data_IF_764237056940
#
_entry.id   IF_764237056940
#
_cell.length_a   1.000
_cell.length_b   1.000
_cell.length_c   1.000
_cell.angle_alpha   90.00
_cell.angle_beta   90.00
_cell.angle_gamma   90.00
#
_symmetry.space_group_name_H-M   'P 1'
#
loop_
_entity.id
_entity.type
_entity.pdbx_description
1 polymer ?
#
# COMPACT_ATOMS: atom_id res chain seq x y z
N UNK A 1 20.98 -37.86 -67.56
CA UNK A 1 21.39 -36.74 -67.41
C UNK A 1 20.31 -36.18 -66.30
N UNK A 2 20.32 -36.66 -64.96
CA UNK A 2 19.48 -36.25 -63.54
C UNK A 2 20.05 -34.68 -63.25
N UNK A 3 18.93 -34.04 -63.20
CA UNK A 3 19.15 -32.39 -62.37
C UNK A 3 18.77 -32.71 -61.23
N UNK A 4 19.04 -32.67 -60.32
CA UNK A 4 19.34 -32.73 -58.61
C UNK A 4 18.35 -31.32 -57.89
N UNK A 5 17.25 -30.73 -57.97
CA UNK A 5 16.76 -29.56 -57.57
C UNK A 5 16.52 -29.71 -55.90
N UNK A 6 17.81 -29.40 -55.22
CA UNK A 6 17.43 -28.91 -54.25
C UNK A 6 16.33 -27.65 -53.45
N UNK A 7 15.70 -28.31 -53.09
CA UNK A 7 15.08 -27.30 -52.38
C UNK A 7 15.25 -26.60 -50.72
N UNK A 8 15.36 -25.95 -50.82
CA UNK A 8 16.29 -24.78 -49.56
C UNK A 8 14.67 -24.22 -48.89
N UNK A 9 14.13 -25.66 -47.98
CA UNK A 9 13.16 -24.90 -46.65
C UNK A 9 13.44 -24.07 -46.09
N UNK A 10 13.32 -22.43 -46.27
CA UNK A 10 13.77 -21.51 -45.52
C UNK A 10 12.93 -21.99 -44.13
N UNK A 11 13.05 -22.07 -42.72
CA UNK A 11 12.45 -22.03 -42.09
C UNK A 11 12.34 -20.70 -41.18
N UNK A 12 11.45 -19.62 -41.72
CA UNK A 12 11.25 -18.57 -40.82
C UNK A 12 10.82 -18.66 -39.46
N UNK A 13 11.56 -18.66 -38.59
CA UNK A 13 11.35 -18.63 -37.45
C UNK A 13 10.75 -17.57 -36.81
N UNK A 14 9.38 -16.81 -37.09
CA UNK A 14 9.07 -16.05 -36.48
C UNK A 14 8.68 -16.25 -34.94
N UNK A 15 9.30 -15.07 -34.16
CA UNK A 15 9.78 -14.90 -32.90
C UNK A 15 8.33 -13.89 -32.44
N UNK A 16 6.91 -14.86 -32.15
CA UNK A 16 6.33 -14.36 -32.08
C UNK A 16 6.21 -13.58 -30.59
N UNK A 17 6.73 -12.19 -30.24
CA UNK A 17 6.75 -11.67 -28.69
C UNK A 17 5.48 -11.83 -27.74
N UNK A 18 5.27 -12.27 -26.88
CA UNK A 18 4.54 -12.18 -26.05
C UNK A 18 4.71 -11.11 -25.15
N UNK A 19 4.04 -9.77 -25.52
CA UNK A 19 3.66 -8.84 -24.87
C UNK A 19 3.34 -9.24 -23.80
N UNK A 20 3.46 -9.59 -22.58
CA UNK A 20 3.06 -10.06 -21.36
C UNK A 20 2.46 -8.64 -20.69
N UNK A 21 1.23 -8.27 -21.18
CA UNK A 21 0.05 -7.15 -20.15
C UNK A 21 1.40 -6.79 -19.05
N UNK A 22 1.83 -5.69 -19.14
CA UNK A 22 2.42 -5.25 -17.45
C UNK A 22 0.87 -5.00 -16.87
N UNK A 23 0.95 -6.05 -15.23
CA UNK A 23 -0.28 -6.21 -14.93
C UNK A 23 -0.25 -4.70 -14.08
N UNK A 24 -1.47 -3.90 -13.92
CA UNK A 24 -1.81 -2.66 -13.66
C UNK A 24 -1.48 -2.69 -12.52
N UNK A 25 -0.30 -2.04 -11.57
CA UNK A 25 -0.71 -2.78 -10.36
C UNK A 25 -2.22 -2.28 -9.77
N UNK A 26 -2.73 -3.50 -8.77
CA UNK A 26 -3.90 -2.97 -7.89
C UNK A 26 -3.96 -1.78 -7.35
N UNK A 27 -5.14 -1.13 -7.67
CA UNK A 27 -4.95 0.08 -7.32
C UNK A 27 -6.27 0.37 -6.29
N UNK A 28 -5.82 1.17 -5.50
CA UNK A 28 -7.28 1.14 -4.02
C UNK A 28 -7.78 2.93 -4.67
N UNK A 29 -8.98 3.11 -4.39
CA UNK A 29 -9.98 4.51 -4.67
C UNK A 29 -10.16 5.09 -3.11
N UNK A 30 -9.82 4.67 -1.81
CA UNK A 30 -9.65 5.20 -0.66
C UNK A 30 -8.56 4.77 0.09
N UNK A 31 -7.86 5.74 0.96
CA UNK A 31 -7.30 6.06 1.89
C UNK A 31 -7.73 4.80 3.20
N UNK A 32 -6.59 3.76 3.73
CA UNK A 32 -6.97 2.89 4.34
C UNK A 32 -5.81 3.54 5.70
N UNK A 33 -6.66 3.44 6.63
CA UNK A 33 -6.05 3.96 8.32
C UNK A 33 -6.32 2.82 9.28
N UNK A 34 -5.36 2.45 9.65
CA UNK A 34 -5.44 1.27 11.31
C UNK A 34 -4.74 1.92 12.35
N UNK A 35 -4.79 1.37 13.39
CA UNK A 35 -4.13 1.84 15.15
C UNK A 35 -5.06 2.04 15.61
N UNK A 36 -4.50 3.12 16.36
CA UNK A 36 -5.03 3.04 18.17
C UNK A 36 -6.14 3.43 18.27
N UNK A 37 -6.78 3.04 19.37
CA UNK A 37 -8.19 2.54 19.88
C UNK A 37 -8.84 3.71 20.18
N UNK A 38 -8.26 4.79 20.56
CA UNK A 38 -7.98 6.14 21.83
C UNK A 38 -8.21 7.11 20.29
N UNK A 39 -7.31 6.72 19.42
CA UNK A 39 -8.08 7.78 18.21
C UNK A 39 -8.97 7.43 17.86
N UNK A 40 -9.75 6.27 17.41
CA UNK A 40 -10.36 5.79 16.28
C UNK A 40 -11.86 6.58 16.66
N UNK A 41 -13.18 6.96 17.61
CA UNK A 41 -13.63 7.38 17.64
C UNK A 41 -13.81 9.40 16.95
N UNK A 42 -12.78 10.01 16.89
CA UNK A 42 -12.23 10.96 16.26
C UNK A 42 -12.16 10.73 15.03
N UNK A 43 -10.90 9.89 14.59
CA UNK A 43 -10.50 9.72 13.00
C UNK A 43 -11.64 9.27 12.31
N UNK A 44 -12.65 8.66 12.54
CA UNK A 44 -14.07 8.08 11.86
C UNK A 44 -14.33 9.23 11.77
N UNK A 45 -15.26 10.61 12.71
CA UNK A 45 -15.12 11.79 12.33
C UNK A 45 -15.01 12.38 11.35
N UNK A 46 -13.39 12.43 11.59
CA UNK A 46 -12.81 13.41 10.31
C UNK A 46 -12.82 12.81 8.97
N UNK A 47 -12.79 11.32 9.32
CA UNK A 47 -13.05 11.05 7.72
C UNK A 47 -14.20 11.15 7.14
N UNK A 48 -15.59 10.86 7.89
CA UNK A 48 -16.97 10.67 7.78
C UNK A 48 -16.86 12.62 7.02
N UNK A 49 -16.58 13.19 7.59
CA UNK A 49 -16.39 15.09 7.20
C UNK A 49 -15.76 14.69 5.60
N UNK A 50 -14.43 14.23 5.81
CA UNK A 50 -13.97 14.35 4.60
C UNK A 50 -14.68 13.70 3.17
N UNK A 51 -15.00 12.54 3.61
CA UNK A 51 -15.88 11.97 2.38
C UNK A 51 -17.31 12.82 2.04
N UNK A 52 -17.35 13.59 3.23
CA UNK A 52 -19.01 14.44 3.09
C UNK A 52 -18.77 15.96 1.90
N UNK A 53 -17.30 16.52 2.47
CA UNK A 53 -17.20 17.41 2.12
C UNK A 53 -15.76 17.92 0.58
N UNK A 54 -15.65 16.71 0.35
CA UNK A 54 -14.30 16.32 -0.45
C UNK A 54 -14.85 15.48 -1.75
N UNK A 55 -14.68 15.29 -2.92
CA UNK A 55 -15.01 14.63 -3.75
C UNK A 55 -14.23 13.01 -4.29
N UNK A 56 -13.46 12.34 -2.80
CA UNK A 56 -12.63 11.71 -2.01
C UNK A 56 -13.89 10.73 -1.78
N UNK A 57 -13.93 8.89 -1.73
CA UNK A 57 -14.61 8.27 -0.84
C UNK A 57 -13.75 8.31 0.69
N UNK A 58 -14.60 8.26 1.45
CA UNK A 58 -14.69 8.28 2.78
C UNK A 58 -13.27 7.46 3.16
N UNK A 59 -12.24 7.76 3.95
CA UNK A 59 -11.02 6.84 4.36
C UNK A 59 -11.85 5.91 5.03
N UNK A 60 -11.34 4.52 4.97
CA UNK A 60 -11.56 3.17 5.90
C UNK A 60 -10.62 3.02 7.08
N UNK A 61 -10.90 3.23 8.34
CA UNK A 61 -10.38 3.10 9.26
C UNK A 61 -10.97 1.82 10.19
N UNK A 62 -9.76 1.66 10.67
CA UNK A 62 -10.20 -0.04 11.74
C UNK A 62 -8.84 0.35 12.94
N UNK A 63 -9.37 -0.25 14.25
CA UNK A 63 -9.12 -0.05 15.13
C UNK A 63 -8.73 -1.57 15.78
N UNK A 64 -6.87 -1.32 15.72
CA UNK A 64 -6.07 -2.47 15.59
C UNK A 64 -4.75 -2.14 16.97
N UNK A 65 -5.48 -1.19 17.70
CA UNK A 65 -4.51 -0.80 18.34
C UNK A 65 -2.82 0.03 17.70
N UNK A 66 -2.41 0.70 18.68
CA UNK A 66 -1.33 1.51 18.51
C UNK A 66 -0.09 0.52 17.58
N UNK A 67 0.14 -0.61 18.56
CA UNK A 67 0.89 -1.54 18.11
C UNK A 67 0.77 -2.23 16.92
N UNK A 68 -0.43 -2.64 17.23
CA UNK A 68 -1.25 -3.39 15.36
C UNK A 68 -0.77 -2.63 14.23
N UNK A 69 -1.29 -1.36 14.50
CA UNK A 69 -1.29 -0.59 13.57
C UNK A 69 -0.04 -0.65 12.92
N UNK A 70 0.80 -0.12 13.98
CA UNK A 70 2.46 -0.03 13.31
C UNK A 70 3.05 -1.38 12.26
N UNK A 71 2.55 -2.28 13.06
CA UNK A 71 2.77 -3.89 12.83
C UNK A 71 2.32 -3.76 11.37
N UNK A 72 1.05 -3.83 11.54
CA UNK A 72 0.29 -3.63 9.76
C UNK A 72 1.26 -2.74 8.41
N UNK A 73 1.48 -1.41 9.01
CA UNK A 73 1.69 -0.35 8.43
C UNK A 73 3.23 -0.66 7.76
N UNK A 74 4.43 -1.08 9.10
CA UNK A 74 5.57 -1.52 8.85
C UNK A 74 5.42 -2.58 7.73
N UNK A 75 4.55 -3.59 7.58
CA UNK A 75 4.84 -5.00 7.09
C UNK A 75 5.05 -4.55 5.47
N UNK A 76 4.68 -3.42 4.76
CA UNK A 76 5.21 -2.93 3.58
C UNK A 76 4.68 -1.75 2.64
N UNK A 77 4.87 -1.79 1.21
CA UNK A 77 4.27 -0.57 0.97
C UNK A 77 2.76 -1.83 -0.34
N UNK A 78 2.35 -0.77 -0.62
CA UNK A 78 1.31 -0.74 -1.82
C UNK A 78 -0.05 -0.86 -1.15
N UNK A 79 -0.82 -1.29 -2.16
CA UNK A 79 -2.54 -1.38 -1.75
C UNK A 79 -2.99 -2.28 -0.86
N UNK A 80 -2.12 -3.49 -0.12
CA UNK A 80 -2.59 -4.65 0.65
C UNK A 80 -1.95 -3.86 2.30
N UNK A 81 -1.47 -2.73 1.92
CA UNK A 81 -1.19 -1.93 3.63
C UNK A 81 -1.63 -1.23 3.37
N UNK A 82 -1.84 -0.59 5.59
CA UNK A 82 -2.35 0.89 5.69
C UNK A 82 -1.53 1.99 5.00
N UNK A 83 -2.42 3.15 4.24
CA UNK A 83 -1.35 4.24 3.99
C UNK A 83 -1.37 5.06 5.41
N UNK A 84 -2.18 5.17 6.54
CA UNK A 84 -2.15 5.62 7.95
C UNK A 84 -1.93 5.31 8.45
N UNK A 85 -1.19 5.00 9.92
CA UNK A 85 -1.36 4.46 11.06
C UNK A 85 -1.62 5.57 12.08
N UNK A 86 -2.32 5.50 13.00
CA UNK A 86 -2.87 6.21 14.37
C UNK A 86 -2.15 5.87 15.26
N UNK A 87 -1.73 6.26 16.61
CA UNK A 87 -0.86 5.84 17.49
C UNK A 87 -0.98 6.89 18.67
N UNK A 88 -1.10 6.59 19.69
CA UNK A 88 -1.17 7.03 21.03
C UNK A 88 -0.21 7.22 21.74
N UNK A 89 1.18 7.00 21.19
CA UNK A 89 2.13 7.44 21.52
C UNK A 89 3.56 7.73 19.99
N UNK A 90 4.63 7.92 20.31
CA UNK A 90 5.53 8.37 19.28
C UNK A 90 5.77 6.78 18.73
N UNK A 91 6.36 6.52 17.44
CA UNK A 91 6.85 5.24 17.01
C UNK A 91 8.06 4.94 17.78
N UNK A 92 8.24 3.91 18.14
CA UNK A 92 9.52 3.28 18.76
C UNK A 92 10.89 2.82 17.57
N UNK A 93 12.04 2.73 18.11
CA UNK A 93 13.35 2.88 17.20
C UNK A 93 12.97 1.85 16.47
N UNK A 94 12.41 0.32 16.75
CA UNK A 94 12.76 -0.85 16.74
C UNK A 94 11.10 -1.27 15.81
N UNK A 95 10.16 -0.23 15.72
CA UNK A 95 9.19 -0.13 14.90
C UNK A 95 9.56 0.36 13.22
N UNK A 96 10.36 1.54 13.79
CA UNK A 96 10.81 2.21 12.53
C UNK A 96 12.23 1.10 11.82
N UNK A 97 13.07 0.53 12.74
CA UNK A 97 13.69 -0.02 11.86
C UNK A 97 13.06 -1.24 11.20
N UNK A 98 12.31 -1.67 12.04
CA UNK A 98 11.07 -3.31 11.03
C UNK A 98 10.58 -1.94 9.47
N UNK A 99 9.79 -0.68 9.47
CA UNK A 99 9.64 -0.22 8.54
C UNK A 99 10.60 -0.28 7.54
N UNK A 100 11.42 0.34 7.99
CA UNK A 100 12.80 0.58 7.11
C UNK A 100 13.20 -0.82 6.52
N UNK A 101 13.25 -1.94 7.21
CA UNK A 101 14.10 -2.97 6.24
C UNK A 101 12.70 -3.62 5.46
N UNK A 102 11.70 -3.42 5.64
CA UNK A 102 9.97 -3.18 4.77
C UNK A 102 10.35 -2.87 3.17
N UNK A 103 10.78 -1.34 3.14
CA UNK A 103 11.00 -0.47 2.96
C UNK A 103 9.81 0.43 2.93
N UNK A 104 9.43 0.97 3.69
CA UNK A 104 8.55 1.98 4.29
C UNK A 104 9.93 2.86 4.88
N UNK A 105 10.10 3.75 4.13
CA UNK A 105 10.80 4.77 4.23
C UNK A 105 9.98 5.99 4.56
N UNK A 106 10.84 6.97 5.02
CA UNK A 106 10.59 8.47 4.47
C UNK A 106 8.98 8.87 5.73
N UNK A 107 8.81 8.37 7.27
CA UNK A 107 7.83 8.14 7.49
C UNK A 107 7.69 9.56 8.29
N UNK A 108 6.63 10.04 8.15
CA UNK A 108 6.37 11.48 8.50
C UNK A 108 5.35 11.13 9.92
N UNK A 109 5.52 11.42 11.00
CA UNK A 109 5.01 11.72 12.75
C UNK A 109 4.01 13.01 12.40
N UNK A 110 2.69 13.13 12.90
CA UNK A 110 2.21 14.24 13.12
C UNK A 110 1.64 13.91 13.96
N UNK A 111 1.77 14.73 15.31
CA UNK A 111 1.18 15.37 16.36
C UNK A 111 -0.25 15.96 15.80
N UNK A 112 -1.65 14.83 16.36
CA UNK A 112 -2.85 15.62 16.21
C UNK A 112 -3.46 16.69 17.61
N UNK A 113 -2.76 16.11 18.82
CA UNK A 113 -3.27 16.46 19.82
C UNK A 113 -2.62 15.37 21.31
N UNK A 114 -3.10 15.96 22.61
CA UNK A 114 -2.78 15.47 23.62
C UNK A 114 -3.93 14.31 24.31
N UNK A 115 -3.96 13.54 24.35
CA UNK A 115 -5.01 12.22 25.63
C UNK A 115 -4.32 12.65 26.85
N UNK A 116 -5.02 12.48 27.86
CA UNK A 116 -5.11 12.93 29.69
C UNK A 116 -5.86 11.20 30.03
N UNK A 117 -4.57 10.99 30.91
CA UNK A 117 -5.07 9.49 31.68
C UNK A 117 -5.53 10.61 32.78
N UNK A 118 -6.57 10.07 33.87
CA UNK A 118 -7.73 10.83 34.83
C UNK A 118 -7.34 9.55 35.56
#
# INVERSE_FOLDING_TARGET
MKKLFLFAVSLAFEFAGFATPAAAGASRDYISIVGSSTEYPFATVVAEQFGKTSRFKTPKIESTGSGGGLKLFCAGVGVEHPDITNASRRIKKSECDTCNKNGVKDIVEIKIGYDGIV
#
